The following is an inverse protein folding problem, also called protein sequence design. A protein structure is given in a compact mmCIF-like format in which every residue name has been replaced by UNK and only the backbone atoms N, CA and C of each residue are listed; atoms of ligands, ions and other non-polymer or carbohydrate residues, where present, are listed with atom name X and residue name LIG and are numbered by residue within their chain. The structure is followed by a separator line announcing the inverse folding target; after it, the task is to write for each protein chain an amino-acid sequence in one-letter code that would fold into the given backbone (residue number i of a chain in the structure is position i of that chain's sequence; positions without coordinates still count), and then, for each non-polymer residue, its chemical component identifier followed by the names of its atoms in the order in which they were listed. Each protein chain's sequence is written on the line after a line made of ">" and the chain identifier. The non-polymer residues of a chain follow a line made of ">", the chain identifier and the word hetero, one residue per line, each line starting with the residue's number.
data_IF_215276833334
#
_entry.id   IF_215276833334
#
_cell.length_a   1.000
_cell.length_b   1.000
_cell.length_c   1.000
_cell.angle_alpha   90.00
_cell.angle_beta   90.00
_cell.angle_gamma   90.00
#
_symmetry.space_group_name_H-M   'P 1'
#
loop_
_entity.id
_entity.type
_entity.pdbx_description
1 polymer ?
#
# COMPACT_ATOMS: atom_id res chain seq x y z
N UNK A 1 7.07 7.06 -29.59
CA UNK A 1 6.95 6.62 -28.27
C UNK A 1 7.99 6.77 -27.02
N UNK A 2 7.78 7.83 -26.08
CA UNK A 2 9.16 7.73 -25.21
C UNK A 2 9.11 6.74 -24.11
N UNK A 3 9.49 5.60 -24.19
CA UNK A 3 9.26 5.16 -22.16
C UNK A 3 10.11 5.79 -21.22
N UNK A 4 9.48 5.76 -20.29
CA UNK A 4 9.75 5.81 -19.05
C UNK A 4 10.11 5.04 -18.16
N UNK A 5 11.07 4.22 -17.90
CA UNK A 5 11.01 2.74 -17.08
C UNK A 5 12.08 3.52 -16.13
N UNK A 6 12.44 2.19 -15.51
CA UNK A 6 13.55 2.49 -14.06
C UNK A 6 12.83 2.65 -12.79
N UNK A 7 13.52 2.42 -11.39
CA UNK A 7 12.37 2.92 -10.45
C UNK A 7 12.37 4.00 -9.56
N UNK A 8 11.13 4.17 -8.90
CA UNK A 8 10.41 5.72 -8.93
C UNK A 8 11.27 6.44 -8.19
N UNK A 9 11.96 7.96 -8.58
CA UNK A 9 12.52 8.31 -7.48
C UNK A 9 11.60 9.05 -5.95
N UNK A 10 11.44 7.96 -5.24
CA UNK A 10 10.80 8.16 -4.21
C UNK A 10 10.97 9.51 -3.25
N UNK A 11 12.12 9.90 -3.29
CA UNK A 11 12.26 10.90 -2.55
C UNK A 11 11.85 12.20 -3.06
N UNK A 12 11.80 12.56 -4.59
CA UNK A 12 11.57 13.56 -5.40
C UNK A 12 9.79 13.75 -4.94
N UNK A 13 8.78 12.52 -4.72
CA UNK A 13 7.47 12.38 -4.39
C UNK A 13 7.04 12.82 -3.16
N UNK A 14 7.78 12.74 -1.80
CA UNK A 14 7.86 11.70 -1.14
C UNK A 14 6.80 12.93 0.20
N UNK A 15 7.28 14.22 -0.12
CA UNK A 15 7.07 15.70 0.32
C UNK A 15 5.92 15.71 0.13
N UNK A 16 5.37 16.13 -1.40
CA UNK A 16 4.77 16.93 -2.17
C UNK A 16 2.93 15.70 -1.67
N UNK A 17 3.23 14.57 -1.91
CA UNK A 17 2.31 14.17 -1.64
C UNK A 17 1.97 13.71 -0.66
N UNK A 18 2.85 13.94 0.60
CA UNK A 18 2.64 13.81 2.21
C UNK A 18 1.75 15.23 2.74
N UNK A 19 2.19 16.28 2.07
CA UNK A 19 1.26 17.39 2.32
C UNK A 19 0.10 17.34 2.12
N UNK A 20 -0.46 16.57 0.67
CA UNK A 20 -1.67 16.23 0.16
C UNK A 20 -2.15 15.35 1.40
N UNK A 21 -1.88 14.66 1.97
CA UNK A 21 -2.63 13.77 2.83
C UNK A 21 -2.97 14.53 3.99
N UNK A 22 -2.01 15.09 4.35
CA UNK A 22 -2.05 15.98 5.69
C UNK A 22 -3.37 17.02 5.46
N UNK A 23 -3.26 17.73 4.21
CA UNK A 23 -4.08 18.55 3.82
C UNK A 23 -5.82 17.99 3.49
N UNK A 24 -5.84 16.67 3.77
CA UNK A 24 -7.30 15.40 3.54
C UNK A 24 -7.80 15.81 1.77
N UNK A 25 -6.47 16.30 1.46
CA UNK A 25 -7.10 16.30 -0.49
C UNK A 25 -6.93 14.81 -0.88
N UNK A 26 -6.35 13.93 -0.30
CA UNK A 26 -6.24 12.27 -0.03
C UNK A 26 -5.91 11.55 0.68
N UNK A 27 -7.17 10.90 0.98
CA UNK A 27 -6.97 9.65 1.99
C UNK A 27 -6.48 8.61 1.37
N UNK A 28 -5.37 8.22 1.88
CA UNK A 28 -4.85 6.90 0.71
C UNK A 28 -5.29 5.72 1.64
N UNK A 29 -6.46 5.78 2.68
CA UNK A 29 -6.67 4.22 3.05
C UNK A 29 -8.35 3.59 2.70
N UNK A 30 -8.32 4.15 1.81
CA UNK A 30 -9.73 3.62 1.01
C UNK A 30 -9.09 2.01 0.07
N UNK A 31 -7.20 2.38 -0.43
CA UNK A 31 -7.16 1.02 -0.88
C UNK A 31 -6.72 -0.31 -0.07
N UNK A 32 -6.60 0.04 1.14
CA UNK A 32 -6.59 -1.27 1.82
C UNK A 32 -7.33 -1.64 2.43
N UNK A 33 -7.87 -2.75 1.44
CA UNK A 33 -8.18 -4.04 1.89
C UNK A 33 -8.57 -4.68 3.13
N UNK A 34 -7.26 -5.13 3.81
CA UNK A 34 -6.80 -6.23 4.20
C UNK A 34 -6.19 -5.85 5.42
N UNK A 35 -6.12 -5.67 6.94
CA UNK A 35 -5.18 -5.54 7.99
C UNK A 35 -5.17 -6.81 8.89
N UNK A 36 -3.78 -6.90 9.60
CA UNK A 36 -3.14 -7.70 10.18
C UNK A 36 -2.59 -7.57 10.91
N UNK A 37 -2.83 -8.12 12.57
CA UNK A 37 -2.14 -7.59 13.99
C UNK A 37 -0.37 -8.23 13.80
N UNK A 38 -1.10 -9.67 13.52
CA UNK A 38 0.37 -11.25 13.55
C UNK A 38 1.01 -11.45 11.97
N UNK A 39 2.49 -11.15 12.39
CA UNK A 39 3.19 -11.47 10.91
C UNK A 39 3.31 -12.88 10.39
N UNK A 40 2.63 -13.74 11.62
CA UNK A 40 2.54 -15.63 11.08
C UNK A 40 1.16 -15.48 9.99
N UNK A 41 0.36 -14.19 9.33
CA UNK A 41 -0.98 -14.36 8.81
C UNK A 41 0.15 -13.80 7.67
N UNK A 42 1.30 -13.53 7.53
CA UNK A 42 2.30 -13.03 5.96
C UNK A 42 1.74 -14.52 5.08
N UNK A 43 2.07 -15.65 4.96
CA UNK A 43 1.99 -17.01 4.02
C UNK A 43 0.44 -16.69 3.52
N UNK A 44 -0.45 -16.66 4.04
CA UNK A 44 -1.78 -16.80 3.73
C UNK A 44 -2.36 -15.55 3.28
N UNK A 45 -2.12 -14.12 3.53
CA UNK A 45 -2.11 -13.04 3.19
C UNK A 45 -1.60 -12.67 1.68
N UNK A 46 -0.01 -13.55 1.71
CA UNK A 46 0.66 -13.44 0.34
C UNK A 46 -0.23 -14.34 -0.71
N UNK A 47 -0.59 -15.52 -0.22
CA UNK A 47 -1.56 -16.44 -1.19
C UNK A 47 -2.54 -15.59 -1.25
N UNK A 48 -3.47 -14.84 -0.45
CA UNK A 48 -4.60 -13.72 -1.04
C UNK A 48 -4.31 -13.17 -2.05
N UNK A 49 -3.15 -12.25 -1.36
CA UNK A 49 -2.41 -11.20 -2.57
C UNK A 49 -2.69 -11.58 -4.09
N UNK A 50 -1.40 -12.71 -3.81
CA UNK A 50 -1.48 -13.22 -5.50
C UNK A 50 -2.84 -14.09 -6.43
N UNK A 51 -3.15 -15.08 -5.43
CA UNK A 51 -4.43 -15.38 -6.08
C UNK A 51 -5.84 -14.20 -5.96
N UNK A 52 -5.33 -13.25 -6.34
CA UNK A 52 -6.51 -12.48 -6.16
C UNK A 52 -7.79 -12.83 -5.54
N UNK A 53 -7.82 -13.11 -4.76
CA UNK A 53 -8.70 -13.50 -3.84
C UNK A 53 -9.57 -12.49 -2.86
N UNK A 54 -10.73 -12.73 -2.61
CA UNK A 54 -11.17 -11.78 -1.50
C UNK A 54 -10.86 -10.02 -1.65
N UNK A 55 -10.74 -9.95 -3.10
CA UNK A 55 -10.72 -8.52 -4.01
C UNK A 55 -9.56 -7.80 -2.78
N UNK A 56 -8.45 -8.51 -2.62
CA UNK A 56 -7.28 -7.96 -1.73
C UNK A 56 -6.92 -7.28 -2.86
N UNK A 57 -6.36 -6.10 -2.30
CA UNK A 57 -5.76 -4.88 -3.04
C UNK A 57 -4.98 -4.13 -2.54
N UNK A 58 -4.41 -4.46 -1.16
CA UNK A 58 -3.49 -3.85 -0.32
C UNK A 58 -3.50 -4.15 1.00
N UNK A 59 -2.61 -4.98 2.11
CA UNK A 59 -2.70 -5.76 2.79
C UNK A 59 -1.63 -4.42 3.85
N UNK A 60 -1.86 -4.33 5.23
CA UNK A 60 -1.04 -3.63 6.09
C UNK A 60 -1.09 -4.23 7.56
N UNK A 61 0.32 -4.36 7.78
CA UNK A 61 0.19 -4.85 9.08
C UNK A 61 0.48 -4.01 10.25
N UNK A 62 -0.35 -3.99 11.36
CA UNK A 62 -0.26 -3.21 12.49
C UNK A 62 0.21 -4.34 13.84
N UNK A 63 1.64 -4.35 14.39
CA UNK A 63 2.59 -5.54 14.56
C UNK A 63 1.77 -4.84 16.19
N UNK A 64 1.76 -3.61 16.90
CA UNK A 64 1.48 -3.05 17.73
C UNK A 64 -0.20 -1.91 17.90
N UNK A 65 -0.77 -2.75 16.87
CA UNK A 65 -1.98 -2.05 17.00
C UNK A 65 -3.05 -2.80 17.64
#
# INVERSE_FOLDING_TARGET
>A
LTLKTGQTHMVRYLKPLMDRIEKGEIDPSFIISHRATGLENGPELYKTFRDKADQCTKVVFRPNG
#
